data_IF_728081410221
#
_entry.id   IF_728081410221
#
_cell.length_a   1.000
_cell.length_b   1.000
_cell.length_c   1.000
_cell.angle_alpha   90.00
_cell.angle_beta   90.00
_cell.angle_gamma   90.00
#
_symmetry.space_group_name_H-M   'P 1'
#
loop_
_entity.id
_entity.type
_entity.pdbx_description
1 polymer ?
#
# COMPACT_ATOMS: atom_id res chain seq x y z
N UNK A 1 -8.14 9.08 12.24
CA UNK A 1 -6.93 10.49 11.62
C UNK A 1 -5.98 9.36 10.52
N UNK A 2 -6.19 9.23 9.33
CA UNK A 2 -5.22 8.70 7.91
C UNK A 2 -3.98 9.65 8.49
N UNK A 3 -2.85 8.83 9.41
CA UNK A 3 -1.49 8.84 9.17
C UNK A 3 -0.68 8.92 7.82
N UNK A 4 -0.80 10.25 7.21
CA UNK A 4 -0.45 10.14 5.97
C UNK A 4 1.00 10.79 6.07
N UNK A 5 2.41 8.96 6.54
CA UNK A 5 3.36 9.17 6.36
C UNK A 5 4.13 10.13 4.96
N UNK A 6 4.72 10.49 4.85
CA UNK A 6 5.65 10.35 3.75
C UNK A 6 6.75 9.92 3.57
N UNK A 7 6.63 8.55 2.80
CA UNK A 7 8.35 7.86 2.62
C UNK A 7 9.46 8.25 1.20
N UNK A 8 10.34 7.85 1.22
CA UNK A 8 11.48 8.48 -0.07
C UNK A 8 11.62 6.93 -0.48
N UNK A 9 11.24 6.64 -1.55
CA UNK A 9 11.81 5.44 -2.47
C UNK A 9 12.40 6.10 -3.68
N UNK A 10 14.13 5.04 -3.56
CA UNK A 10 15.07 5.87 -4.89
C UNK A 10 14.87 7.07 -5.53
N UNK A 11 14.97 7.90 -4.38
CA UNK A 11 14.76 9.38 -4.63
C UNK A 11 14.02 9.82 -4.81
N UNK A 12 12.59 9.12 -4.98
CA UNK A 12 11.43 9.79 -4.98
C UNK A 12 10.53 9.65 -3.53
N UNK A 13 9.39 11.01 -3.64
CA UNK A 13 8.61 10.96 -2.06
C UNK A 13 7.01 10.52 -2.73
N UNK A 14 6.58 9.67 -1.91
CA UNK A 14 5.39 9.32 -1.96
C UNK A 14 4.88 9.28 -1.27
N UNK A 15 3.26 9.25 -0.94
CA UNK A 15 2.39 9.22 0.34
C UNK A 15 1.87 7.62 0.37
N UNK A 16 2.10 7.48 1.80
CA UNK A 16 1.46 6.28 2.49
C UNK A 16 -0.11 6.95 2.55
N UNK A 17 -1.03 6.07 1.25
CA UNK A 17 -2.94 6.07 1.54
C UNK A 17 -3.07 5.41 2.84
N UNK A 18 -2.49 4.14 2.94
CA UNK A 18 -2.42 2.87 3.88
C UNK A 18 -1.95 1.45 3.71
N UNK A 19 -1.76 0.76 4.50
CA UNK A 19 -1.66 -0.43 4.53
C UNK A 19 -2.54 -1.40 4.83
N UNK A 20 -2.90 -2.40 3.99
CA UNK A 20 -3.79 -3.32 4.14
C UNK A 20 -3.64 -4.91 3.73
N UNK A 21 -4.63 -6.38 4.26
CA UNK A 21 -4.27 -7.25 4.23
C UNK A 21 -4.97 -8.02 3.05
N UNK A 22 -4.64 -8.93 2.18
CA UNK A 22 -5.16 -9.35 1.22
C UNK A 22 -4.96 -10.73 1.68
N UNK A 23 -6.02 -11.68 1.42
CA UNK A 23 -4.99 -13.54 1.35
C UNK A 23 -3.97 -12.89 2.14
N UNK A 24 -4.44 -12.93 3.50
CA UNK A 24 -2.83 -13.63 4.54
C UNK A 24 -1.28 -12.31 3.82
N UNK A 25 -1.49 -11.93 2.99
CA UNK A 25 -0.08 -10.84 2.79
C UNK A 25 -0.60 -9.44 3.24
N UNK A 26 0.15 -8.54 3.63
CA UNK A 26 0.08 -7.39 3.38
C UNK A 26 0.38 -6.37 2.31
N UNK A 27 -0.21 -5.28 1.99
CA UNK A 27 0.24 -4.39 1.17
C UNK A 27 0.06 -3.14 1.18
N UNK A 28 1.24 -2.16 0.62
CA UNK A 28 1.14 -0.64 0.57
C UNK A 28 0.48 0.17 -0.55
N UNK A 29 -0.47 1.12 0.07
CA UNK A 29 -1.01 2.10 -0.92
C UNK A 29 -0.43 3.38 -0.82
N UNK A 30 0.28 3.63 -1.56
CA UNK A 30 1.28 4.97 -2.35
C UNK A 30 0.58 5.84 -3.44
N UNK A 31 0.77 6.86 -2.76
CA UNK A 31 0.68 8.49 -3.73
C UNK A 31 1.56 9.17 -4.36
N UNK A 32 1.61 8.99 -6.02
CA UNK A 32 2.15 10.26 -6.05
C UNK A 32 1.95 10.40 -6.76
N UNK A 33 2.14 12.63 -7.26
CA UNK A 33 1.02 13.41 -8.01
C UNK A 33 -0.47 12.70 -8.06
N UNK A 34 -0.44 12.23 -9.00
CA UNK A 34 -2.22 11.69 -9.45
C UNK A 34 -2.14 10.27 -9.48
N UNK A 35 -1.12 9.46 -9.60
CA UNK A 35 -0.80 8.23 -9.42
C UNK A 35 -1.28 7.38 -7.72
N UNK A 36 -1.62 5.67 -7.94
CA UNK A 36 -2.11 5.11 -7.31
C UNK A 36 -1.06 3.83 -7.49
N UNK A 37 0.08 3.69 -6.18
CA UNK A 37 0.78 2.54 -6.65
C UNK A 37 1.27 1.36 -5.39
N UNK A 38 0.72 0.37 -5.79
CA UNK A 38 0.16 -0.59 -4.98
C UNK A 38 1.58 -1.81 -4.96
N UNK A 39 1.95 -2.08 -3.95
CA UNK A 39 3.08 -2.73 -3.90
C UNK A 39 2.82 -3.78 -2.29
N UNK A 40 3.68 -5.25 -2.02
CA UNK A 40 3.38 -5.85 -1.26
C UNK A 40 3.87 -5.45 -0.25
N UNK A 41 3.74 -5.38 1.34
CA UNK A 41 4.50 -4.56 2.00
C UNK A 41 5.15 -5.88 2.97
N UNK A 42 6.12 -5.47 3.11
CA UNK A 42 7.00 -6.23 4.10
C UNK A 42 7.95 -5.24 5.50
N UNK A 43 7.14 -5.06 6.38
CA UNK A 43 7.69 -4.40 7.65
C UNK A 43 8.74 -5.31 8.50
N UNK A 44 9.61 -5.26 8.97
CA UNK A 44 10.72 -5.29 10.02
C UNK A 44 10.82 -5.34 11.33
N UNK A 45 11.16 -6.09 12.48
CA UNK A 45 11.15 -5.69 13.38
C UNK A 45 12.13 -4.30 13.65
N UNK A 46 12.83 -3.92 13.59
CA UNK A 46 13.64 -2.82 13.30
C UNK A 46 13.05 -1.38 13.01
N UNK A 47 11.35 -1.57 12.66
CA UNK A 47 10.39 -0.35 11.98
C UNK A 47 11.54 0.09 11.37
N UNK A 48 12.09 -0.65 9.64
CA UNK A 48 11.86 -0.34 8.34
C UNK A 48 11.08 -1.18 7.93
N UNK A 49 10.72 -0.91 6.50
CA UNK A 49 10.02 -1.80 5.59
C UNK A 49 10.76 -1.99 4.48
N UNK A 50 10.07 -3.24 3.76
CA UNK A 50 10.48 -3.09 2.22
C UNK A 50 9.19 -2.95 1.29
N UNK A 51 9.33 -2.89 0.05
CA UNK A 51 7.35 -2.35 -0.81
C UNK A 51 8.62 -3.64 -2.31
N UNK A 52 7.54 -4.52 -1.95
CA UNK A 52 8.07 -5.10 -3.13
C UNK A 52 7.21 -5.34 -4.66
N UNK A 53 7.23 -5.21 -5.64
CA UNK A 53 6.29 -5.23 -6.94
C UNK A 53 5.33 -6.39 -7.35
N UNK A 54 4.30 -6.20 -7.49
CA UNK A 54 3.22 -7.70 -7.54
C UNK A 54 3.31 -7.72 -9.03
N UNK A 55 4.05 -9.08 -8.73
CA UNK A 55 4.54 -9.77 -10.27
C UNK A 55 3.30 -10.85 -10.96
N UNK A 56 2.29 -11.36 -10.03
CA UNK A 56 0.82 -12.24 -10.43
C UNK A 56 -0.13 -11.03 -10.87
N UNK A 57 -0.31 -11.32 -11.90
CA UNK A 57 -1.54 -10.50 -12.47
C UNK A 57 -3.06 -10.92 -11.97
N UNK A 58 -3.23 -11.63 -11.71
CA UNK A 58 -4.19 -12.58 -10.31
C UNK A 58 -4.35 -11.58 -8.87
N UNK A 59 -2.77 -12.02 -8.60
CA UNK A 59 -2.92 -11.40 -6.79
C UNK A 59 -3.29 -9.74 -7.43
N UNK A 60 -2.68 -9.27 -8.39
CA UNK A 60 -2.88 -7.96 -8.77
C UNK A 60 -3.97 -7.40 -8.55
N UNK A 61 -4.83 -8.10 -8.84
CA UNK A 61 -6.47 -7.43 -9.74
C UNK A 61 -6.88 -7.82 -8.22
N UNK A 62 -6.97 -8.91 -7.45
CA UNK A 62 -7.35 -9.16 -5.96
C UNK A 62 -6.80 -7.82 -5.21
N UNK A 63 -5.59 -7.14 -4.93
CA UNK A 63 -5.24 -6.30 -4.18
C UNK A 63 -5.74 -4.78 -4.65
N UNK A 64 -5.93 -4.68 -6.23
CA UNK A 64 -6.67 -3.67 -6.54
C UNK A 64 -8.60 -3.55 -6.27
N UNK A 65 -8.98 -4.64 -5.90
CA UNK A 65 -10.41 -4.76 -5.52
C UNK A 65 -10.02 -4.28 -4.10
N UNK A 66 -9.37 -5.12 -3.42
CA UNK A 66 -9.63 -4.45 -1.79
C UNK A 66 -9.23 -3.12 -1.86
N UNK A 67 -8.46 -2.60 -2.26
CA UNK A 67 -8.16 -1.23 -2.36
C UNK A 67 -9.04 -0.61 -2.86
N UNK A 68 -10.05 -0.31 -3.50
CA UNK A 68 -11.07 0.22 -4.13
C UNK A 68 -12.36 0.31 -2.84
N UNK A 69 -12.29 -1.01 -2.58
CA UNK A 69 -13.51 -1.76 -1.87
C UNK A 69 -13.38 -0.57 -0.63
N UNK A 70 -11.90 -0.94 0.16
CA UNK A 70 -11.80 0.18 1.31
C UNK A 70 -11.53 1.42 0.87
N UNK A 71 -11.27 2.25 0.00
CA UNK A 71 -11.15 3.72 -0.11
C UNK A 71 -12.55 3.94 -0.45
N UNK A 72 -13.41 3.45 -1.02
CA UNK A 72 -15.20 4.06 -1.53
C UNK A 72 -15.45 3.55 0.01
N UNK A 73 -15.25 2.70 0.69
CA UNK A 73 -15.98 2.48 1.83
C UNK A 73 -15.21 3.45 3.30
N UNK A 74 -13.98 4.05 2.92
CA UNK A 74 -13.36 4.86 4.02
C UNK A 74 -12.58 3.47 5.08
N UNK A 75 -12.72 2.64 5.03
CA UNK A 75 -12.40 1.45 5.90
C UNK A 75 -11.18 1.37 6.32
N UNK A 76 -10.46 2.09 6.27
CA UNK A 76 -8.99 2.27 6.71
C UNK A 76 -8.78 2.01 7.79
N UNK A 77 -8.20 1.02 8.83
CA UNK A 77 -8.28 0.36 10.10
C UNK A 77 -7.51 1.99 10.85
N UNK A 78 -8.24 2.53 11.99
CA UNK A 78 -7.99 3.70 12.53
C UNK A 78 -6.75 3.94 13.86
#
# INVERSE_FOLDING_TARGET
MKKLQSITMDGEEFLVIGIFTVEEKDYIALVKDKNIYLYQYQGHKDGTFEAFDIEDDDEFAAVVQEFEYIESNQLWDE
#
